data_IF_463234382376
#
_entry.id   IF_463234382376
#
_cell.length_a   1.000
_cell.length_b   1.000
_cell.length_c   1.000
_cell.angle_alpha   90.00
_cell.angle_beta   90.00
_cell.angle_gamma   90.00
#
_symmetry.space_group_name_H-M   'P 1'
#
loop_
_entity.id
_entity.type
_entity.pdbx_description
1 polymer ?
#
# COMPACT_ATOMS: atom_id res chain seq x y z
N UNK A 1 0.58 -6.31 7.99
CA UNK A 1 1.23 -7.59 9.42
C UNK A 1 0.71 -8.01 10.05
N UNK A 2 -0.39 -7.73 10.63
CA UNK A 2 -1.38 -8.12 11.71
C UNK A 2 -2.06 -9.57 10.72
N UNK A 3 -2.42 -9.31 9.80
CA UNK A 3 -3.38 -10.29 8.43
C UNK A 3 -2.12 -11.60 8.49
N UNK A 4 -1.05 -11.28 8.19
CA UNK A 4 -0.40 -12.08 8.15
C UNK A 4 0.43 -12.82 9.57
N UNK A 5 0.35 -12.26 10.21
CA UNK A 5 0.71 -13.50 11.68
C UNK A 5 -0.52 -14.01 12.01
N UNK A 6 -1.60 -13.16 11.74
CA UNK A 6 -2.86 -14.09 12.20
C UNK A 6 -3.06 -15.32 11.16
N UNK A 7 -2.87 -15.57 10.22
CA UNK A 7 -2.74 -16.33 8.83
C UNK A 7 -1.83 -17.35 9.35
N UNK A 8 -0.44 -17.06 10.00
CA UNK A 8 0.56 -18.18 10.35
C UNK A 8 -0.11 -19.09 11.47
N UNK A 9 -0.49 -17.95 12.62
CA UNK A 9 -1.26 -18.54 13.61
C UNK A 9 -2.20 -19.76 13.43
N UNK A 10 -3.12 -19.42 12.19
CA UNK A 10 -4.44 -20.17 11.84
C UNK A 10 -3.50 -21.23 11.01
N UNK A 11 -2.58 -21.27 10.56
CA UNK A 11 -1.83 -22.41 10.41
C UNK A 11 -2.18 -22.78 9.11
N UNK A 12 -2.04 -21.37 8.20
CA UNK A 12 -2.67 -20.81 6.79
C UNK A 12 -1.07 -20.24 6.29
N UNK A 13 0.12 -21.07 6.03
CA UNK A 13 1.20 -20.84 5.55
C UNK A 13 1.26 -19.98 4.31
N UNK A 14 0.83 -20.87 3.33
CA UNK A 14 0.80 -19.93 2.01
C UNK A 14 0.26 -18.70 1.98
N UNK A 15 -1.19 -18.60 2.82
CA UNK A 15 -1.61 -17.25 3.11
C UNK A 15 -0.34 -16.25 3.72
N UNK A 16 -0.32 -16.44 4.80
CA UNK A 16 0.96 -16.13 5.82
C UNK A 16 1.94 -15.59 5.03
N UNK A 17 2.97 -16.40 4.27
CA UNK A 17 3.63 -15.71 3.34
C UNK A 17 3.65 -15.00 2.21
N UNK A 18 2.47 -15.02 1.50
CA UNK A 18 1.66 -13.66 0.63
C UNK A 18 1.62 -12.68 0.73
N UNK A 19 1.07 -12.71 2.44
CA UNK A 19 0.70 -11.56 3.12
C UNK A 19 1.88 -10.68 3.70
N UNK A 20 2.47 -11.83 4.22
CA UNK A 20 4.13 -11.43 4.26
C UNK A 20 5.39 -10.42 3.51
N UNK A 21 5.16 -10.80 2.57
CA UNK A 21 5.63 -10.06 0.97
C UNK A 21 4.90 -9.12 0.55
N UNK A 22 3.63 -9.01 1.03
CA UNK A 22 2.96 -7.72 0.40
C UNK A 22 3.09 -6.82 1.58
N UNK A 23 3.20 -7.36 2.68
CA UNK A 23 3.95 -5.75 3.57
C UNK A 23 5.26 -5.46 3.64
N UNK A 24 6.21 -6.22 2.93
CA UNK A 24 7.06 -5.93 2.61
C UNK A 24 7.26 -4.98 1.91
N UNK A 25 6.95 -4.99 0.77
CA UNK A 25 6.74 -4.20 -0.62
C UNK A 25 6.08 -3.17 -0.16
N UNK A 26 5.06 -3.19 0.94
CA UNK A 26 4.21 -2.08 1.21
C UNK A 26 5.29 -0.89 1.73
N UNK A 27 6.18 -1.40 2.95
CA UNK A 27 7.09 -0.94 3.74
C UNK A 27 8.42 0.06 2.63
N UNK A 28 8.67 -0.79 1.44
CA UNK A 28 9.64 0.14 0.52
C UNK A 28 9.00 1.07 -0.15
N UNK A 29 7.46 0.78 -0.32
CA UNK A 29 6.40 2.18 -0.94
C UNK A 29 7.01 3.13 -0.15
N UNK A 30 6.98 2.85 0.80
CA UNK A 30 6.55 4.24 2.39
C UNK A 30 7.82 4.87 2.42
N UNK A 31 8.76 3.83 2.02
CA UNK A 31 10.60 4.74 2.15
C UNK A 31 10.67 5.43 0.73
N UNK A 32 9.88 4.75 -0.44
CA UNK A 32 10.41 5.96 -1.68
C UNK A 32 9.32 7.15 -1.52
N UNK A 33 8.05 7.51 -0.58
CA UNK A 33 7.41 8.15 -0.43
C UNK A 33 7.99 9.20 0.37
N UNK A 34 8.72 8.66 1.86
CA UNK A 34 9.37 9.78 2.50
C UNK A 34 10.85 10.48 1.68
N UNK A 35 11.16 9.87 1.47
CA UNK A 35 12.59 10.09 0.77
C UNK A 35 12.09 10.84 -0.40
N UNK A 36 11.04 10.91 -0.85
CA UNK A 36 10.53 12.20 -2.24
C UNK A 36 10.07 12.98 -1.30
N UNK A 37 9.34 13.17 -0.13
CA UNK A 37 8.87 14.22 0.61
C UNK A 37 9.72 14.83 1.06
N UNK A 38 10.79 14.45 1.39
CA UNK A 38 12.46 15.04 1.80
C UNK A 38 13.08 15.52 0.62
N UNK A 39 12.96 15.10 -0.67
CA UNK A 39 13.64 15.68 -1.58
C UNK A 39 12.95 17.34 -1.76
N UNK A 40 11.51 17.01 -1.59
CA UNK A 40 10.65 18.23 -2.46
C UNK A 40 10.93 19.04 -0.90
N UNK A 41 11.84 18.87 0.22
CA UNK A 41 12.02 19.69 1.52
C UNK A 41 10.70 19.96 2.32
N UNK A 42 9.73 18.44 1.99
CA UNK A 42 8.99 18.57 3.11
C UNK A 42 9.54 17.75 4.23
N UNK A 43 7.99 17.60 5.16
CA UNK A 43 8.26 17.02 6.29
C UNK A 43 7.48 15.90 6.70
N UNK A 44 7.55 14.62 6.36
CA UNK A 44 7.42 13.00 6.41
C UNK A 44 6.18 13.23 7.90
N UNK A 45 4.96 13.04 7.67
CA UNK A 45 3.95 12.87 9.09
C UNK A 45 4.03 11.71 9.36
N UNK A 46 4.44 11.10 10.08
CA UNK A 46 4.05 9.79 10.97
C UNK A 46 3.31 9.36 12.11
N UNK A 47 3.05 10.45 12.61
CA UNK A 47 2.31 10.65 14.00
C UNK A 47 0.81 9.98 13.44
N UNK A 48 0.47 10.48 12.30
CA UNK A 48 -1.14 9.91 11.96
C UNK A 48 -1.40 8.82 11.24
N UNK A 49 -1.98 7.92 12.21
CA UNK A 49 -2.18 6.22 11.85
C UNK A 49 -4.03 6.50 11.25
N UNK A 50 -4.00 6.01 9.94
CA UNK A 50 -5.42 5.59 9.45
C UNK A 50 -6.42 4.53 10.15
N UNK A 51 -7.27 4.91 10.22
CA UNK A 51 -7.82 3.66 10.87
C UNK A 51 -7.39 2.58 10.41
N UNK A 52 -7.43 1.28 11.47
CA UNK A 52 -7.02 0.05 11.56
C UNK A 52 -7.62 -0.98 11.35
N UNK A 53 -8.17 -1.81 10.12
CA UNK A 53 -9.05 -2.48 10.23
C UNK A 53 -8.44 -3.92 10.06
N UNK A 54 -8.86 -5.13 11.18
CA UNK A 54 -8.52 -6.10 11.31
C UNK A 54 -9.37 -7.31 11.31
N UNK A 55 -9.54 -8.25 10.20
CA UNK A 55 -9.77 -9.11 9.71
C UNK A 55 -10.27 -10.01 11.16
N UNK A 56 -11.32 -11.18 11.21
CA UNK A 56 -11.36 -12.20 12.20
C UNK A 56 -11.26 -13.65 11.83
N UNK A 57 -11.51 -13.58 10.27
CA UNK A 57 -11.13 -14.90 9.75
C UNK A 57 -10.50 -14.22 7.98
N UNK A 58 -10.17 -15.57 7.51
CA UNK A 58 -10.02 -15.14 5.93
C UNK A 58 -10.62 -14.66 5.30
N UNK A 59 -12.03 -14.87 5.02
CA UNK A 59 -12.47 -13.73 4.42
C UNK A 59 -12.58 -12.59 4.42
N UNK A 60 -12.70 -11.71 5.70
CA UNK A 60 -12.46 -10.59 6.27
C UNK A 60 -11.60 -10.04 6.11
N UNK A 61 -9.89 -11.05 6.14
CA UNK A 61 -8.85 -10.21 6.03
C UNK A 61 -8.83 -10.19 4.77
N UNK A 62 -8.81 -10.85 3.20
CA UNK A 62 -8.64 -10.84 2.09
C UNK A 62 -10.00 -9.59 1.29
N UNK A 63 -10.99 -9.51 2.20
CA UNK A 63 -11.87 -8.01 1.60
C UNK A 63 -11.50 -7.28 2.30
N UNK A 64 -10.57 -6.60 3.03
CA UNK A 64 -10.34 -5.90 3.90
C UNK A 64 -9.01 -5.35 3.58
N UNK A 65 -8.26 -6.15 2.82
CA UNK A 65 -7.07 -6.22 2.37
C UNK A 65 -7.00 -5.79 0.97
N UNK A 66 -8.39 -5.93 0.00
CA UNK A 66 -8.62 -5.41 -1.26
C UNK A 66 -8.95 -4.40 -0.95
N UNK A 67 -10.32 -3.61 -0.32
CA UNK A 67 -10.43 -2.70 0.03
C UNK A 67 -9.40 -1.44 0.31
N UNK A 68 -8.23 -1.72 1.49
CA UNK A 68 -7.12 -1.20 1.52
C UNK A 68 -6.57 -0.58 0.14
N UNK A 69 -5.82 -2.05 -0.63
CA UNK A 69 -5.50 -1.70 -2.45
C UNK A 69 -6.35 -0.61 -3.43
N UNK A 70 -7.84 -0.64 -3.27
CA UNK A 70 -8.62 -0.23 -3.72
C UNK A 70 -8.36 1.26 -3.39
N UNK A 71 -8.76 1.32 -1.87
CA UNK A 71 -8.18 3.11 -1.71
C UNK A 71 -7.07 3.45 -2.51
N UNK A 72 -5.38 2.67 -2.16
CA UNK A 72 -4.45 2.73 -2.13
C UNK A 72 -4.49 3.73 -4.09
N UNK A 73 -4.79 2.85 -4.95
CA UNK A 73 -4.87 2.90 -6.18
C UNK A 73 -5.56 4.32 -6.54
N UNK A 74 -7.12 4.50 -5.67
CA UNK A 74 -7.26 5.72 -6.13
C UNK A 74 -6.35 6.98 -5.15
N UNK A 75 -5.75 6.88 -4.41
CA UNK A 75 -5.07 8.23 -4.00
C UNK A 75 -3.92 8.44 -5.39
N UNK A 76 -3.18 7.16 -5.34
CA UNK A 76 -2.34 7.33 -6.47
C UNK A 76 -2.69 8.06 -7.70
N UNK A 77 -3.58 8.08 -8.06
CA UNK A 77 -4.62 8.22 -8.90
C UNK A 77 -4.94 9.87 -8.88
N UNK A 78 -5.23 10.16 -8.15
CA UNK A 78 -5.17 11.86 -7.39
C UNK A 78 -3.89 12.40 -7.52
N UNK A 79 -2.95 11.47 -6.93
CA UNK A 79 -1.47 12.45 -6.87
C UNK A 79 -0.92 12.55 -7.50
N UNK A 80 -0.99 11.53 -8.73
CA UNK A 80 -0.29 11.72 -10.12
C UNK A 80 -1.15 12.81 -10.91
N UNK A 81 -2.46 12.87 -10.83
CA UNK A 81 -3.32 13.55 -11.47
C UNK A 81 -2.56 15.19 -10.52
N UNK A 82 -2.35 15.41 -9.39
CA UNK A 82 -1.55 16.44 -8.93
C UNK A 82 -0.29 17.28 -9.31
N UNK A 83 0.41 15.90 -9.14
CA UNK A 83 1.83 16.09 -9.65
C UNK A 83 1.77 16.57 -11.06
N UNK A 84 1.17 16.40 -12.20
CA UNK A 84 0.44 16.67 -13.35
C UNK A 84 0.18 18.18 -13.01
N UNK A 85 -0.38 18.61 -12.92
CA UNK A 85 -1.22 19.80 -12.80
C UNK A 85 0.30 20.68 -12.36
N UNK A 86 1.20 20.29 -11.13
CA UNK A 86 2.41 21.09 -11.13
C UNK A 86 3.14 21.24 -11.37
N UNK A 87 3.48 20.26 -12.65
CA UNK A 87 4.52 20.07 -13.55
C UNK A 87 5.98 19.07 -12.56
N UNK A 88 5.44 18.64 -12.08
CA UNK A 88 5.88 17.42 -11.11
C UNK A 88 6.29 16.43 -11.18
N UNK A 89 6.69 15.97 -12.95
CA UNK A 89 7.27 14.80 -13.26
C UNK A 89 7.71 13.95 -12.69
N UNK A 90 8.96 14.03 -12.13
CA UNK A 90 9.47 13.16 -11.29
C UNK A 90 8.81 12.63 -10.15
N UNK A 91 7.68 13.01 -9.70
CA UNK A 91 6.63 12.37 -8.47
C UNK A 91 6.11 11.81 -9.44
N UNK A 92 5.25 12.52 -10.36
CA UNK A 92 4.38 11.39 -11.14
C UNK A 92 4.99 10.50 -12.10
N UNK A 93 6.39 10.42 -12.20
CA UNK A 93 6.25 8.89 -12.67
C UNK A 93 6.63 7.70 -11.59
N UNK A 94 7.41 8.27 -10.41
CA UNK A 94 7.45 7.41 -8.82
C UNK A 94 6.22 6.90 -8.81
N UNK A 95 5.30 7.90 -9.05
CA UNK A 95 3.74 6.85 -8.58
C UNK A 95 3.15 6.07 -9.27
N UNK A 96 3.80 6.40 -10.37
CA UNK A 96 3.09 5.50 -11.81
C UNK A 96 3.87 4.25 -11.76
N UNK A 97 4.96 4.32 -10.74
CA UNK A 97 5.03 2.73 -11.23
C UNK A 97 5.14 2.12 -9.73
N UNK A 98 4.85 3.09 -8.72
CA UNK A 98 4.30 2.11 -7.21
C UNK A 98 2.56 1.90 -7.56
N UNK A 99 2.17 2.55 -8.72
CA UNK A 99 0.51 2.14 -9.19
C UNK A 99 0.44 1.04 -9.69
N UNK A 100 1.33 0.79 -10.40
CA UNK A 100 1.79 -0.55 -11.61
C UNK A 100 1.65 -1.32 -10.08
N UNK A 101 2.45 -1.87 -9.20
CA UNK A 101 2.48 -2.51 -8.09
C UNK A 101 1.33 -3.03 -7.14
N UNK A 102 0.82 -1.65 -6.91
CA UNK A 102 -0.61 -2.03 -6.45
C UNK A 102 -2.00 -2.24 -7.33
N UNK A 103 -1.74 -2.07 -8.16
CA UNK A 103 -2.82 -2.49 -9.88
C UNK A 103 -3.10 -3.93 -9.68
N UNK A 104 -1.33 -4.70 -9.31
CA UNK A 104 -1.56 -5.73 -9.27
C UNK A 104 -1.47 -6.74 -8.40
N UNK A 105 -1.23 -5.93 -6.99
CA UNK A 105 -2.61 -6.47 -5.59
C UNK A 105 -3.40 -6.57 -5.97
N UNK A 106 -4.42 -5.78 -6.50
CA UNK A 106 -5.84 -5.79 -6.77
C UNK A 106 -6.07 -7.30 -7.25
N UNK A 107 -5.76 -7.47 -8.18
CA UNK A 107 -6.10 -8.17 -9.68
C UNK A 107 -5.38 -9.93 -8.95
N UNK A 108 -4.66 -10.13 -7.65
CA UNK A 108 -4.69 -11.17 -6.55
C UNK A 108 -5.98 -11.42 -6.31
N UNK A 109 -6.77 -10.96 -6.00
CA UNK A 109 -7.55 -10.97 -5.06
C UNK A 109 -9.15 -11.15 -5.76
N UNK A 110 -9.18 -10.76 -7.14
CA UNK A 110 -10.27 -11.72 -8.08
C UNK A 110 -9.39 -12.90 -8.74
#
# INVERSE_FOLDING_TARGET
MVHAELAENWGLKALARHLKAHTITEMRHAERHMERILFLEGFPEVSRIGEIRIGKNVEEILFKDYEGEVQAVKGYNETMNLAQRLGDNGTREMIAEILKDEEAHVEVFF
#
